data_IF_866474674900
#
_entry.id   IF_866474674900
#
_cell.length_a   1.000
_cell.length_b   1.000
_cell.length_c   1.000
_cell.angle_alpha   90.00
_cell.angle_beta   90.00
_cell.angle_gamma   90.00
#
_symmetry.space_group_name_H-M   'P 1'
#
loop_
_entity.id
_entity.type
_entity.pdbx_description
1 polymer ?
#
# COMPACT_ATOMS: atom_id res chain seq x y z
N UNK A 1 -12.53 31.99 2.13
CA UNK A 1 -12.74 29.86 2.39
C UNK A 1 -11.69 30.06 3.24
N UNK A 2 -12.09 29.37 4.53
CA UNK A 2 -11.34 29.03 5.73
C UNK A 2 -10.94 27.87 6.17
N UNK A 3 -9.61 27.08 5.26
CA UNK A 3 -9.71 25.82 5.38
C UNK A 3 -9.91 25.02 6.42
N UNK A 4 -10.49 24.03 6.48
CA UNK A 4 -10.66 23.16 7.83
C UNK A 4 -9.46 23.31 8.53
N UNK A 5 -9.30 23.12 9.26
CA UNK A 5 -8.25 22.61 10.43
C UNK A 5 -7.49 21.16 10.75
N UNK A 6 -8.71 20.49 9.85
CA UNK A 6 -8.09 19.05 9.87
C UNK A 6 -7.12 18.49 8.72
N UNK A 7 -7.28 19.69 8.11
CA UNK A 7 -6.38 19.34 6.62
C UNK A 7 -5.28 19.65 6.55
N UNK A 8 -4.10 18.62 5.64
CA UNK A 8 -2.76 18.81 6.22
C UNK A 8 -2.17 19.26 5.21
N UNK A 9 -1.71 21.00 5.73
CA UNK A 9 -1.19 21.61 4.21
C UNK A 9 -0.71 21.03 3.42
N UNK A 10 0.25 20.12 3.13
CA UNK A 10 0.57 19.54 1.39
C UNK A 10 -0.38 18.84 1.14
N UNK A 11 -1.94 18.74 1.44
CA UNK A 11 -2.94 18.27 1.07
C UNK A 11 -3.75 19.34 0.34
N UNK A 12 -3.55 20.19 1.52
CA UNK A 12 -4.32 21.78 1.18
C UNK A 12 -4.12 22.45 -0.32
N UNK A 13 -2.69 22.17 -0.37
CA UNK A 13 -1.75 22.88 -1.22
C UNK A 13 -1.86 22.22 -2.89
N UNK A 14 -1.61 20.62 -2.36
CA UNK A 14 -2.51 20.13 -3.88
C UNK A 14 -3.84 19.79 -4.47
N UNK A 15 -5.01 20.18 -3.36
CA UNK A 15 -6.32 20.74 -3.18
C UNK A 15 -6.34 21.98 -4.11
N UNK A 16 -5.50 23.02 -4.02
CA UNK A 16 -6.14 24.31 -4.33
C UNK A 16 -5.24 24.30 -6.55
N UNK A 17 -4.12 23.72 -6.68
CA UNK A 17 -3.75 22.97 -7.72
C UNK A 17 -4.78 22.33 -8.73
N UNK A 18 -5.63 21.08 -7.83
CA UNK A 18 -6.44 20.91 -8.55
C UNK A 18 -7.75 21.74 -8.86
N UNK A 19 -7.88 22.46 -8.04
CA UNK A 19 -9.51 23.13 -8.18
C UNK A 19 -9.22 23.91 -9.16
N UNK A 20 -7.84 24.80 -9.23
CA UNK A 20 -7.32 25.92 -9.70
C UNK A 20 -7.55 25.54 -11.30
N UNK A 21 -6.76 23.84 -11.71
CA UNK A 21 -7.11 23.48 -13.16
C UNK A 21 -8.13 23.00 -13.40
N UNK A 22 -9.46 22.65 -12.80
CA UNK A 22 -10.64 22.29 -12.82
C UNK A 22 -11.96 23.46 -12.79
N UNK A 23 -11.21 25.04 -12.81
CA UNK A 23 -12.20 25.59 -12.41
C UNK A 23 -12.95 26.23 -13.24
N UNK A 24 -13.14 25.56 -14.24
CA UNK A 24 -14.52 25.52 -15.09
C UNK A 24 -15.39 24.55 -15.66
N UNK A 25 -15.35 23.28 -14.62
CA UNK A 25 -16.15 22.05 -14.31
C UNK A 25 -17.05 22.81 -13.49
N UNK A 26 -18.61 22.78 -14.28
CA UNK A 26 -19.71 22.72 -14.19
C UNK A 26 -20.69 21.82 -13.54
N UNK A 27 -19.92 20.45 -14.05
CA UNK A 27 -21.17 19.07 -13.61
C UNK A 27 -19.91 18.71 -12.09
N UNK A 28 -20.60 18.40 -10.97
CA UNK A 28 -20.14 17.93 -9.80
C UNK A 28 -19.78 16.25 -9.76
N UNK A 29 -20.04 15.35 -10.67
CA UNK A 29 -19.85 13.99 -11.48
C UNK A 29 -18.94 13.64 -12.18
N UNK A 30 -18.06 15.14 -13.04
CA UNK A 30 -17.08 15.14 -13.85
C UNK A 30 -15.73 15.41 -12.79
N UNK A 31 -16.13 16.37 -11.83
CA UNK A 31 -15.24 16.88 -11.01
C UNK A 31 -14.98 15.47 -9.90
N UNK A 32 -16.16 15.30 -9.26
CA UNK A 32 -15.81 14.09 -8.30
C UNK A 32 -14.91 12.55 -9.08
N UNK A 33 -15.44 12.61 -10.05
CA UNK A 33 -14.51 11.43 -10.96
C UNK A 33 -13.20 11.51 -11.05
N UNK A 34 -12.89 12.64 -11.49
CA UNK A 34 -11.16 13.61 -11.87
C UNK A 34 -11.00 13.22 -10.26
N UNK A 35 -11.09 13.62 -9.46
CA UNK A 35 -10.49 13.59 -8.03
C UNK A 35 -10.23 11.82 -7.46
N UNK A 36 -11.15 11.23 -7.95
CA UNK A 36 -11.36 9.72 -7.81
C UNK A 36 -10.04 9.16 -8.77
N UNK A 37 -10.02 9.74 -9.74
CA UNK A 37 -9.03 8.90 -10.52
C UNK A 37 -7.58 9.80 -10.10
N UNK A 38 -7.21 11.03 -10.06
CA UNK A 38 -6.38 11.67 -9.55
C UNK A 38 -5.90 10.58 -8.44
N UNK A 39 -6.75 10.55 -7.18
CA UNK A 39 -6.15 9.97 -5.97
C UNK A 39 -5.59 8.59 -6.19
N UNK A 40 -6.74 7.59 -7.43
CA UNK A 40 -6.29 6.13 -7.38
C UNK A 40 -4.98 6.26 -8.28
N UNK A 41 -4.58 7.34 -9.09
CA UNK A 41 -3.12 7.60 -9.64
C UNK A 41 -2.19 7.34 -8.92
N UNK A 42 -2.57 8.21 -7.54
CA UNK A 42 -1.28 8.53 -6.42
C UNK A 42 -1.24 7.44 -5.80
N UNK A 43 -2.83 6.27 -5.60
CA UNK A 43 -2.40 5.17 -4.88
C UNK A 43 -1.82 3.82 -6.25
N UNK A 44 -1.87 3.95 -7.26
CA UNK A 44 -0.78 3.03 -8.57
C UNK A 44 0.70 3.51 -8.48
N UNK A 45 1.05 4.99 -7.84
CA UNK A 45 2.73 5.16 -7.94
C UNK A 45 2.85 4.94 -6.69
N UNK A 46 2.64 3.86 -6.00
CA UNK A 46 3.50 3.00 -5.09
C UNK A 46 3.76 2.27 -5.22
N UNK A 47 4.75 1.81 -5.94
CA UNK A 47 6.44 1.21 -6.48
C UNK A 47 6.77 1.18 -4.90
N UNK A 48 7.15 0.41 -3.96
CA UNK A 48 7.62 -0.04 -2.34
C UNK A 48 9.28 -0.25 -3.14
N UNK A 49 9.48 0.15 -4.67
CA UNK A 49 10.95 0.35 -4.59
C UNK A 49 11.76 -1.40 -4.46
N UNK A 50 11.06 -2.43 -4.13
CA UNK A 50 11.28 -3.44 -4.20
C UNK A 50 12.37 -4.14 -5.51
N UNK A 51 13.15 -4.76 -4.85
CA UNK A 51 13.59 -5.79 -5.73
C UNK A 51 13.28 -6.85 -6.24
N UNK A 52 13.40 -8.13 -6.92
CA UNK A 52 12.84 -9.27 -7.53
C UNK A 52 12.49 -9.88 -5.96
N UNK A 53 13.50 -10.36 -5.20
CA UNK A 53 13.08 -11.22 -4.28
C UNK A 53 12.38 -10.52 -3.23
N UNK A 54 11.83 -9.52 -3.18
CA UNK A 54 11.04 -8.77 -2.02
C UNK A 54 10.06 -8.88 -2.80
N UNK A 55 9.82 -8.42 -3.92
CA UNK A 55 8.75 -8.26 -4.76
C UNK A 55 7.89 -10.29 -5.15
N UNK A 56 8.75 -11.15 -5.37
CA UNK A 56 8.26 -12.85 -4.80
C UNK A 56 7.61 -12.67 -4.15
N UNK A 57 8.58 -12.53 -2.57
CA UNK A 57 7.63 -12.45 -1.16
C UNK A 57 6.29 -11.72 -1.49
N UNK A 58 6.76 -11.03 -1.40
CA UNK A 58 5.05 -9.88 -1.77
C UNK A 58 4.05 -10.69 -2.22
N UNK A 59 4.64 -10.95 -3.86
CA UNK A 59 3.49 -11.53 -3.96
C UNK A 59 3.09 -13.16 -3.58
N UNK A 60 3.83 -13.76 -3.19
CA UNK A 60 3.83 -15.05 -2.57
C UNK A 60 2.82 -14.92 -1.04
N UNK A 61 3.15 -13.86 -0.45
CA UNK A 61 2.19 -13.44 0.63
C UNK A 61 0.56 -13.31 0.20
N UNK A 62 0.71 -12.24 -0.83
CA UNK A 62 -1.01 -11.99 -1.41
C UNK A 62 -1.11 -13.19 -2.02
N UNK A 63 -0.79 -13.65 -2.63
CA UNK A 63 -1.41 -15.46 -3.07
C UNK A 63 -1.45 -16.08 -2.21
N UNK A 64 -0.89 -16.10 -0.90
CA UNK A 64 -1.39 -17.12 0.08
C UNK A 64 -2.65 -16.68 0.71
N UNK A 65 -2.59 -15.41 0.99
CA UNK A 65 -4.18 -14.69 1.70
C UNK A 65 -5.45 -15.33 0.81
N UNK A 66 -5.14 -15.05 -0.17
CA UNK A 66 -5.80 -15.30 -1.35
C UNK A 66 -7.03 -16.70 -1.45
N UNK A 67 -6.11 -17.35 -1.18
CA UNK A 67 -6.23 -19.17 -1.59
C UNK A 67 -7.02 -19.52 0.14
N UNK A 68 -6.08 -18.68 1.15
CA UNK A 68 -6.28 -19.30 2.67
C UNK A 68 -7.25 -18.49 3.32
N UNK A 69 -8.08 -17.47 3.13
CA UNK A 69 -8.39 -15.99 3.97
C UNK A 69 -7.11 -15.87 4.97
N UNK A 70 -6.01 -16.13 5.72
CA UNK A 70 -5.07 -15.90 6.12
C UNK A 70 -4.10 -15.84 5.88
N UNK A 71 -3.28 -14.79 6.92
CA UNK A 71 -1.75 -14.41 6.28
C UNK A 71 -1.00 -15.71 6.79
N UNK A 72 0.10 -15.96 6.24
CA UNK A 72 1.12 -17.02 6.16
C UNK A 72 1.99 -16.56 7.34
N UNK A 73 2.86 -17.85 8.02
CA UNK A 73 3.42 -17.49 8.83
C UNK A 73 5.26 -17.39 8.48
N UNK A 74 6.09 -17.05 9.42
CA UNK A 74 7.35 -17.32 8.71
C UNK A 74 7.76 -18.20 8.37
N UNK A 75 7.73 -19.50 8.41
CA UNK A 75 7.96 -21.01 8.48
C UNK A 75 7.11 -21.01 7.19
N UNK A 76 6.01 -20.65 6.56
CA UNK A 76 5.00 -21.11 5.93
C UNK A 76 5.57 -20.37 4.56
N UNK A 77 5.94 -18.93 4.86
CA UNK A 77 6.80 -17.70 3.78
C UNK A 77 8.23 -18.55 3.44
N UNK A 78 8.82 -19.40 4.26
CA UNK A 78 10.34 -19.74 3.76
C UNK A 78 9.92 -21.47 3.28
N UNK A 79 9.34 -22.13 3.30
CA UNK A 79 8.97 -23.36 3.12
C UNK A 79 8.56 -22.92 1.20
N UNK A 80 7.53 -22.11 0.87
CA UNK A 80 6.84 -21.64 -0.05
C UNK A 80 8.10 -20.43 -1.41
N UNK A 81 8.88 -19.96 -0.64
CA UNK A 81 9.74 -19.21 -1.57
C UNK A 81 11.34 -20.05 -1.66
N UNK A 82 11.33 -21.36 -0.91
CA UNK A 82 12.57 -22.23 -1.27
C UNK A 82 13.76 -21.38 -0.23
N UNK A 83 13.49 -20.33 0.71
CA UNK A 83 14.44 -19.89 1.57
C UNK A 83 14.59 -20.87 2.38
N UNK A 84 16.43 -21.03 2.50
CA UNK A 84 16.77 -21.99 3.53
C UNK A 84 17.25 -21.28 4.99
N UNK A 85 16.65 -20.30 4.82
CA UNK A 85 17.35 -19.29 6.41
C UNK A 85 16.03 -18.55 7.04
N UNK A 86 15.95 -18.55 8.45
CA UNK A 86 14.75 -18.10 9.14
C UNK A 86 15.25 -16.55 8.76
N UNK A 87 16.54 -15.91 8.89
CA UNK A 87 16.69 -15.06 9.14
C UNK A 87 16.42 -13.98 7.46
N UNK A 88 16.57 -14.68 6.65
CA UNK A 88 16.04 -14.16 5.03
C UNK A 88 15.13 -13.80 5.45
N UNK A 89 13.83 -14.51 5.68
CA UNK A 89 12.62 -14.21 5.55
C UNK A 89 12.36 -13.14 6.60
N UNK A 90 13.09 -13.63 7.86
CA UNK A 90 12.98 -12.43 8.81
C UNK A 90 13.15 -10.76 8.03
N UNK A 91 14.23 -10.73 7.62
CA UNK A 91 15.33 -9.63 6.94
C UNK A 91 14.08 -9.12 5.90
N UNK A 92 13.29 -9.67 5.22
CA UNK A 92 12.77 -9.76 3.71
C UNK A 92 11.33 -9.23 4.20
N UNK A 93 10.72 -9.80 5.34
CA UNK A 93 9.52 -9.23 5.88
C UNK A 93 9.54 -7.59 6.26
N UNK A 94 11.00 -8.25 7.12
CA UNK A 94 10.50 -6.44 7.41
C UNK A 94 11.12 -5.65 7.08
N UNK A 95 12.24 -5.53 5.51
CA UNK A 95 12.45 -4.42 4.73
C UNK A 95 11.08 -4.36 3.93
N UNK A 96 9.84 -5.07 3.74
CA UNK A 96 8.58 -5.14 2.98
C UNK A 96 7.76 -3.85 3.80
N UNK A 97 7.88 -4.36 5.46
CA UNK A 97 7.67 -3.68 6.25
C UNK A 97 7.77 -1.97 6.34
N UNK A 98 9.29 -1.65 6.19
CA UNK A 98 9.40 -0.65 6.53
C UNK A 98 9.30 0.33 5.05
N UNK A 99 9.31 -0.56 4.12
CA UNK A 99 8.95 0.53 2.79
C UNK A 99 7.48 0.16 2.48
N UNK A 100 6.72 0.01 3.94
CA UNK A 100 5.09 0.50 3.59
C UNK A 100 4.15 -0.56 2.53
N UNK A 101 4.86 -2.00 1.85
CA UNK A 101 4.52 -2.91 1.12
C UNK A 101 3.66 -4.02 2.36
N UNK A 102 3.66 -3.81 3.50
CA UNK A 102 3.47 -5.03 4.74
C UNK A 102 3.38 -3.61 5.72
N UNK A 103 2.77 -4.67 6.42
CA UNK A 103 2.14 -3.95 8.16
C UNK A 103 2.11 -5.39 8.86
N UNK A 104 2.26 -5.36 10.40
CA UNK A 104 2.72 -5.95 11.69
C UNK A 104 1.11 -5.93 11.86
N UNK A 105 0.47 -7.11 12.26
CA UNK A 105 -0.92 -7.01 13.05
C UNK A 105 -0.33 -7.12 14.61
N UNK A 106 -0.25 -6.38 15.66
CA UNK A 106 -0.16 -7.28 16.43
C UNK A 106 -0.90 -7.66 17.62
N UNK A 107 -0.42 -8.76 18.12
CA UNK A 107 -1.40 -9.81 19.24
C UNK A 107 -2.09 -11.15 18.53
N UNK A 108 -1.69 -11.21 17.13
CA UNK A 108 -1.87 -12.39 16.54
C UNK A 108 -1.09 -13.18 15.64
N UNK A 109 -1.19 -14.44 15.95
CA UNK A 109 -0.27 -15.78 15.56
C UNK A 109 -0.16 -15.37 13.57
N UNK A 110 -1.01 -15.24 12.93
CA UNK A 110 -0.45 -14.03 11.59
C UNK A 110 -0.79 -13.24 11.84
N UNK A 111 0.36 -12.33 11.72
CA UNK A 111 0.44 -10.87 12.07
C UNK A 111 0.46 -9.83 10.69
N UNK A 112 0.50 -10.56 9.61
CA UNK A 112 1.12 -9.86 8.40
C UNK A 112 -0.01 -9.36 7.90
N UNK A 113 -0.13 -8.41 7.39
CA UNK A 113 -0.90 -7.67 6.01
C UNK A 113 0.00 -6.69 5.46
N UNK A 114 -0.83 -6.97 4.02
CA UNK A 114 -0.21 -6.39 2.79
C UNK A 114 -1.15 -4.92 2.56
N UNK A 115 -0.26 -4.05 2.62
CA UNK A 115 -0.67 -2.38 2.42
C UNK A 115 -1.07 -2.03 0.97
N UNK A 116 -2.24 -1.74 0.42
CA UNK A 116 -2.99 -1.35 -0.63
C UNK A 116 -3.33 -2.29 -1.22
N UNK A 117 -4.02 -3.08 -0.68
CA UNK A 117 -5.27 -4.04 -0.70
C UNK A 117 -6.21 -3.69 -0.88
#
# INVERSE_FOLDING_TARGET
MTLPSDIPASIAERAAILMDAHRNVRDDLEYTARIIMAVEAEQKVQGYGLNESQSKMLAFVEAFIDEHGYSPTYDQIGAGLGLSSKSAVHRGVHQLVARGAMRKIKGRNQSLAVVGR
#
